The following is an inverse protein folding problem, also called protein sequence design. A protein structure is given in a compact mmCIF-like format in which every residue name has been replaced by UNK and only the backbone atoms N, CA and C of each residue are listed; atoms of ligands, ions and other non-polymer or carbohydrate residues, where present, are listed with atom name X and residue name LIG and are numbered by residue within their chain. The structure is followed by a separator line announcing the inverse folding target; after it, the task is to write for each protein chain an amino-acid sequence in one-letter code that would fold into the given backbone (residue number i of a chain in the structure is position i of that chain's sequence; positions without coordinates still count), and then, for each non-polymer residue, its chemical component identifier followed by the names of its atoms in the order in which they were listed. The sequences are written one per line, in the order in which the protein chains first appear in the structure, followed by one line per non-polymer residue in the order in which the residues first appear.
data_IF_464415888951
#
_entry.id   IF_464415888951
#
_cell.length_a   1.000
_cell.length_b   1.000
_cell.length_c   1.000
_cell.angle_alpha   90.00
_cell.angle_beta   90.00
_cell.angle_gamma   90.00
#
_symmetry.space_group_name_H-M   'P 1'
#
loop_
_entity.id
_entity.type
_entity.pdbx_description
1 polymer ?
#
# COMPACT_ATOMS: atom_id res chain seq x y z
N UNK A 1 -1.19 20.99 -4.92
CA UNK A 1 -1.73 19.91 -5.43
C UNK A 1 -0.85 18.39 -4.21
N UNK A 2 -0.36 18.39 -3.90
CA UNK A 2 0.13 17.60 -3.34
C UNK A 2 -0.81 17.30 -1.46
N UNK A 3 -1.37 17.84 -1.17
CA UNK A 3 -2.66 17.96 -0.47
C UNK A 3 -3.54 17.31 -1.05
N UNK A 4 -4.06 16.91 -1.87
CA UNK A 4 -5.11 16.42 -2.36
C UNK A 4 -4.62 14.98 -2.32
N UNK A 5 -3.26 14.36 -2.71
CA UNK A 5 -3.50 13.10 -2.97
C UNK A 5 -3.08 12.68 -1.37
N UNK A 6 -3.06 12.85 -0.21
CA UNK A 6 -2.57 12.49 0.98
C UNK A 6 -4.52 12.46 1.36
N UNK A 7 -5.50 13.01 0.87
CA UNK A 7 -6.77 12.66 1.03
C UNK A 7 -7.13 11.44 0.00
N UNK A 8 -6.64 11.17 -0.97
CA UNK A 8 -7.22 10.16 -1.90
C UNK A 8 -7.55 8.41 -1.28
N UNK A 9 -6.59 8.00 -0.86
CA UNK A 9 -6.99 6.45 0.36
C UNK A 9 -8.51 6.95 1.34
N UNK A 10 -8.99 7.80 1.19
CA UNK A 10 -9.61 8.82 2.59
C UNK A 10 -10.81 8.78 1.81
N UNK A 11 -11.11 8.62 0.25
CA UNK A 11 -12.12 8.49 -0.24
C UNK A 11 -12.62 6.94 -0.90
N UNK A 12 -11.33 6.10 -0.41
CA UNK A 12 -11.48 4.94 -1.16
C UNK A 12 -12.31 3.85 0.34
N UNK A 13 -12.15 5.18 1.97
CA UNK A 13 -12.85 3.88 2.71
C UNK A 13 -14.56 3.71 2.67
N UNK A 14 -14.90 2.38 3.39
CA UNK A 14 -15.89 2.49 3.71
C UNK A 14 -16.32 2.79 5.05
N UNK A 15 -17.28 2.46 6.16
CA UNK A 15 -17.64 2.60 7.47
C UNK A 15 -16.82 1.51 7.72
N UNK A 16 -16.35 -0.09 7.33
CA UNK A 16 -16.13 -0.83 7.85
C UNK A 16 -14.49 -0.81 7.90
N UNK A 17 -13.85 -0.37 6.94
CA UNK A 17 -12.29 0.47 6.72
C UNK A 17 -12.09 1.20 8.06
N UNK A 18 -12.60 2.25 9.00
CA UNK A 18 -12.60 3.13 9.75
C UNK A 18 -13.31 2.93 11.15
N UNK A 19 -13.61 1.50 11.97
CA UNK A 19 -14.58 1.80 12.66
C UNK A 19 -14.16 2.86 14.25
N UNK A 20 -13.21 3.14 14.10
CA UNK A 20 -13.16 3.98 15.20
C UNK A 20 -11.42 4.99 15.22
N UNK A 21 -11.90 5.93 15.66
CA UNK A 21 -10.95 7.32 15.44
C UNK A 21 -9.50 6.56 15.62
N UNK A 22 -8.87 5.87 15.83
CA UNK A 22 -7.80 5.20 16.27
C UNK A 22 -7.26 4.64 14.54
N UNK A 23 -8.82 4.20 14.02
CA UNK A 23 -8.27 3.16 12.49
C UNK A 23 -8.07 4.81 11.70
N UNK A 24 -8.94 5.64 11.78
CA UNK A 24 -8.66 7.07 10.94
C UNK A 24 -7.48 7.16 10.75
N UNK A 25 -6.90 7.52 12.00
CA UNK A 25 -5.64 8.14 12.26
C UNK A 25 -4.53 7.50 11.71
N UNK A 26 -4.68 6.16 12.13
CA UNK A 26 -3.70 5.09 11.43
C UNK A 26 -4.22 5.07 9.67
N UNK A 27 -4.75 5.37 8.87
CA UNK A 27 -5.33 5.41 7.97
C UNK A 27 -4.17 6.69 7.26
N UNK A 28 -4.53 7.60 8.02
CA UNK A 28 -4.01 9.26 7.50
C UNK A 28 -2.33 9.03 7.70
N UNK A 29 -1.90 8.32 8.72
CA UNK A 29 -0.96 7.78 8.65
C UNK A 29 -0.03 7.15 7.28
N UNK A 30 -0.98 6.50 7.17
CA UNK A 30 -0.51 5.42 5.51
C UNK A 30 -0.42 6.28 4.53
N UNK A 31 -1.66 7.01 4.43
CA UNK A 31 -1.47 7.99 3.25
C UNK A 31 -0.53 8.55 3.25
N UNK A 32 0.02 9.85 4.66
CA UNK A 32 0.91 10.67 4.36
C UNK A 32 2.51 9.87 4.19
N UNK A 33 2.69 8.73 4.42
CA UNK A 33 3.68 7.54 4.23
C UNK A 33 3.65 7.17 3.00
N UNK A 34 2.71 7.38 1.98
CA UNK A 34 2.94 7.46 1.07
C UNK A 34 2.60 8.36 -0.20
N UNK A 35 2.92 9.56 0.73
CA UNK A 35 2.74 11.01 -0.42
C UNK A 35 4.22 11.32 -0.06
N UNK A 36 4.45 11.18 0.65
CA UNK A 36 6.32 11.87 1.48
C UNK A 36 7.39 10.78 1.13
N UNK A 37 6.74 9.37 1.73
CA UNK A 37 8.20 8.70 2.07
C UNK A 37 8.43 8.37 1.13
N UNK A 38 7.23 7.25 0.47
CA UNK A 38 7.39 6.60 -1.22
C UNK A 38 8.46 8.08 -2.15
N UNK A 39 8.90 8.55 -1.78
CA UNK A 39 9.53 9.68 -2.69
C UNK A 39 11.45 9.81 -1.98
N UNK A 40 11.13 9.32 -0.70
CA UNK A 40 12.73 9.49 -0.06
C UNK A 40 13.22 8.46 -0.53
N UNK A 41 14.66 8.36 -0.80
CA UNK A 41 15.61 7.22 -0.94
C UNK A 41 16.49 6.76 0.00
N UNK A 42 17.24 8.03 0.83
CA UNK A 42 18.05 7.37 2.27
C UNK A 42 16.92 7.14 3.01
N UNK A 43 17.33 5.84 3.72
CA UNK A 43 16.64 5.68 5.08
C UNK A 43 16.72 6.46 5.74
N UNK A 44 17.91 7.22 6.36
CA UNK A 44 17.73 8.24 7.07
C UNK A 44 16.79 9.26 7.37
N UNK A 45 16.40 9.93 5.88
CA UNK A 45 14.88 10.83 5.75
C UNK A 45 14.15 10.17 6.22
N UNK A 46 13.66 8.49 5.61
CA UNK A 46 12.31 8.06 5.66
C UNK A 46 12.26 7.81 7.30
N UNK A 47 13.53 7.55 8.30
CA UNK A 47 13.55 7.47 9.61
C UNK A 47 13.14 8.90 10.60
N UNK A 48 13.47 9.91 9.92
CA UNK A 48 13.65 11.34 10.25
C UNK A 48 12.14 11.72 9.83
N UNK A 49 11.73 11.43 8.51
CA UNK A 49 9.82 11.75 8.06
C UNK A 49 9.01 11.09 9.43
N UNK A 50 9.36 9.45 9.66
CA UNK A 50 8.42 8.91 10.35
C UNK A 50 8.45 9.63 11.89
N UNK A 51 10.09 9.66 12.23
CA UNK A 51 10.20 10.64 13.81
C UNK A 51 8.90 11.75 13.75
N UNK A 52 9.21 12.81 12.97
CA UNK A 52 8.52 14.28 12.78
C UNK A 52 6.93 14.15 12.74
N UNK A 53 6.42 12.60 12.27
CA UNK A 53 5.21 12.50 12.29
C UNK A 53 5.18 12.21 13.26
N UNK A 54 5.49 11.10 13.74
CA UNK A 54 4.95 10.75 15.17
C UNK A 54 5.00 11.70 16.23
N UNK A 55 6.28 12.44 16.09
CA UNK A 55 5.82 13.56 17.00
C UNK A 55 4.44 14.63 16.89
N UNK A 56 4.33 15.06 15.67
CA UNK A 56 3.04 15.69 15.66
C UNK A 56 2.22 15.18 15.64
N UNK A 57 1.90 14.12 15.76
CA UNK A 57 0.92 13.33 16.13
C UNK A 57 0.37 13.19 17.54
N UNK A 58 1.66 13.36 18.57
CA UNK A 58 1.47 13.56 19.85
C UNK A 58 1.62 15.04 20.43
N UNK A 59 1.51 16.04 19.35
CA UNK A 59 1.12 17.40 19.89
C UNK A 59 0.23 17.59 19.70
N UNK A 60 -0.59 17.22 18.30
CA UNK A 60 -1.91 17.48 17.99
C UNK A 60 -3.41 16.72 18.64
N UNK A 61 -2.82 15.47 18.75
CA UNK A 61 -3.87 14.61 19.46
C UNK A 61 -3.84 13.88 20.52
N UNK A 62 -4.14 14.41 21.57
CA UNK A 62 -4.00 13.77 23.28
C UNK A 62 -4.64 12.29 23.45
N UNK A 63 -5.11 11.74 23.21
CA UNK A 63 -5.97 10.16 23.12
C UNK A 63 -5.63 9.77 21.93
N UNK A 64 -4.80 8.62 21.87
CA UNK A 64 -3.90 7.87 20.74
C UNK A 64 -3.68 6.67 21.59
N UNK A 65 -4.12 5.88 20.86
CA UNK A 65 -3.45 4.23 21.34
C UNK A 65 -2.27 4.48 20.46
N UNK A 66 -1.58 3.95 20.58
CA UNK A 66 -0.08 3.91 19.57
C UNK A 66 0.25 2.52 19.55
N UNK A 67 -0.95 1.95 19.96
CA UNK A 67 -0.20 0.44 19.70
C UNK A 67 -1.27 -0.29 18.27
N UNK A 68 -2.77 0.32 18.59
CA UNK A 68 -3.41 0.09 17.04
C UNK A 68 -3.07 1.49 16.13
N UNK A 69 -2.47 2.33 16.27
CA UNK A 69 -1.63 3.32 15.04
C UNK A 69 -0.65 2.58 14.54
N UNK A 70 0.22 2.24 15.31
CA UNK A 70 1.75 1.84 15.11
C UNK A 70 1.99 0.78 14.36
N UNK A 71 1.48 -0.29 14.97
CA UNK A 71 0.92 -1.84 14.82
C UNK A 71 1.63 -2.13 12.94
N UNK A 72 2.77 -3.28 12.99
CA UNK A 72 3.31 -3.80 11.52
C UNK A 72 2.19 -4.79 11.24
N UNK A 73 2.06 -4.87 9.92
CA UNK A 73 2.39 -3.86 8.79
C UNK A 73 1.17 -2.88 8.60
N UNK A 74 2.18 -1.48 8.04
CA UNK A 74 1.01 -0.31 8.05
C UNK A 74 0.94 -0.70 6.47
N UNK A 75 -0.01 -1.56 5.86
CA UNK A 75 -0.63 -1.08 4.70
C UNK A 75 -1.58 -1.27 4.39
N UNK A 76 -2.11 -0.69 3.49
CA UNK A 76 -3.72 -0.89 2.80
C UNK A 76 -3.70 -1.27 1.17
N UNK A 77 -4.43 -2.24 1.10
CA UNK A 77 -4.27 -2.12 -0.36
C UNK A 77 -6.26 -2.62 -0.47
N UNK A 78 -6.45 -2.50 -2.28
CA UNK A 78 -7.57 -3.02 -2.40
C UNK A 78 -7.93 -4.49 -2.46
N UNK A 79 -7.14 -5.15 -2.21
CA UNK A 79 -7.58 -7.04 -2.23
C UNK A 79 -6.93 -7.62 -1.13
N UNK A 80 -7.12 -7.16 0.04
CA UNK A 80 -7.13 -7.72 1.33
C UNK A 80 -8.30 -8.37 1.27
N UNK A 81 -9.34 -8.13 1.25
CA UNK A 81 -10.34 -9.57 1.12
C UNK A 81 -10.42 -10.07 0.73
N UNK A 82 -9.90 -10.11 -0.93
CA UNK A 82 -9.92 -10.93 -2.06
C UNK A 82 -9.52 -10.00 -3.11
N UNK A 83 -9.39 -11.24 -4.63
CA UNK A 83 -8.67 -10.06 -6.10
C UNK A 83 -10.05 -10.46 -6.64
N UNK A 84 -11.00 -9.36 -7.11
CA UNK A 84 -11.49 -9.27 -7.66
C UNK A 84 -12.42 -8.43 -7.49
N UNK A 85 -12.78 -7.88 -6.11
CA UNK A 85 -13.96 -7.07 -5.60
C UNK A 85 -12.84 -6.23 -4.58
N UNK A 86 -12.44 -4.72 -5.47
CA UNK A 86 -11.70 -4.02 -4.74
C UNK A 86 -12.03 -3.23 -3.16
N UNK A 87 -11.79 -3.69 -2.23
CA UNK A 87 -11.56 -2.58 -1.19
C UNK A 87 -10.79 -2.41 -0.32
N UNK A 88 -10.68 -1.08 -0.51
CA UNK A 88 -9.64 -0.66 0.36
C UNK A 88 -9.51 -1.38 2.05
N UNK A 89 -8.71 -1.87 2.32
CA UNK A 89 -8.64 -2.43 3.55
C UNK A 89 -7.56 -2.68 4.17
N UNK A 90 -7.29 -2.57 5.74
CA UNK A 90 -5.63 -2.85 5.84
C UNK A 90 -5.47 -4.41 6.23
N UNK A 91 -4.23 -4.77 6.01
CA UNK A 91 -3.59 -5.76 6.44
C UNK A 91 -3.34 -6.01 7.42
N UNK A 92 -4.12 -7.54 8.18
CA UNK A 92 -3.20 -7.96 9.23
C UNK A 92 -1.86 -8.18 9.37
N UNK A 93 -1.37 -8.82 8.44
CA UNK A 93 0.33 -9.28 9.03
C UNK A 93 0.47 -9.59 7.24
N UNK A 94 1.92 -10.00 7.03
CA UNK A 94 2.77 -10.10 6.17
C UNK A 94 2.08 -11.50 5.56
N UNK A 95 1.77 -12.44 6.87
CA UNK A 95 1.66 -14.06 6.29
C UNK A 95 0.54 -14.03 5.08
N UNK A 96 -0.74 -13.08 5.65
CA UNK A 96 -2.29 -12.95 4.96
C UNK A 96 -1.70 -11.90 3.22
N UNK A 97 -0.69 -10.97 3.27
CA UNK A 97 -0.68 -10.82 2.11
C UNK A 97 0.44 -11.42 1.17
N UNK A 98 1.49 -12.35 1.38
CA UNK A 98 2.08 -13.33 1.14
C UNK A 98 1.17 -13.98 0.03
N UNK A 99 0.39 -14.89 1.56
CA UNK A 99 -0.62 -15.80 0.67
C UNK A 99 -1.83 -15.21 -0.54
N UNK A 100 -2.26 -13.64 -0.56
CA UNK A 100 -2.84 -13.31 -1.66
C UNK A 100 -2.17 -12.87 -2.91
N UNK A 101 -0.80 -12.51 -2.78
CA UNK A 101 0.11 -11.97 -3.79
C UNK A 101 0.48 -13.71 -4.32
N UNK A 102 0.69 -14.76 -3.94
CA UNK A 102 0.91 -16.17 -4.28
C UNK A 102 -0.40 -16.39 -4.93
N UNK A 103 -1.47 -16.61 -4.30
CA UNK A 103 -2.77 -16.71 -5.35
C UNK A 103 -2.97 -15.70 -6.21
N UNK A 104 -2.57 -14.54 -6.08
CA UNK A 104 -3.12 -13.81 -7.53
C UNK A 104 -1.55 -14.32 -8.63
N UNK A 105 -0.35 -14.57 -8.14
CA UNK A 105 0.72 -15.47 -9.38
C UNK A 105 0.18 -16.26 -9.59
N UNK A 106 -0.23 -17.22 -8.60
CA UNK A 106 -0.54 -18.60 -9.52
C UNK A 106 -1.34 -18.30 -10.59
N UNK A 107 -2.48 -17.71 -10.19
CA UNK A 107 -3.94 -16.84 -11.37
C UNK A 107 -3.06 -16.68 -12.58
N UNK A 108 -2.25 -15.82 -12.59
CA UNK A 108 -1.60 -14.96 -13.49
C UNK A 108 -1.01 -15.97 -14.52
N UNK A 109 0.13 -17.04 -13.60
CA UNK A 109 0.91 -17.95 -14.42
C UNK A 109 -0.01 -18.94 -15.18
N UNK A 110 -1.68 -19.33 -14.66
CA UNK A 110 -2.50 -20.33 -15.41
C UNK A 110 -3.13 -19.30 -16.71
N UNK A 111 -3.27 -18.16 -16.57
CA UNK A 111 -3.93 -17.25 -17.27
C UNK A 111 -3.24 -16.99 -18.65
N UNK A 112 -1.98 -16.15 -18.30
CA UNK A 112 -1.68 -15.39 -18.87
C UNK A 112 -0.34 -15.82 -18.99
N UNK A 113 1.20 -15.82 -18.53
CA UNK A 113 2.50 -16.48 -18.96
C UNK A 113 2.94 -16.87 -17.34
N UNK A 114 3.82 -17.94 -17.54
CA UNK A 114 4.48 -18.59 -16.44
C UNK A 114 5.63 -16.94 -15.77
N UNK A 115 5.60 -16.61 -14.99
CA UNK A 115 5.86 -15.70 -14.48
C UNK A 115 6.90 -16.56 -13.39
N UNK A 116 8.32 -16.68 -12.93
CA UNK A 116 8.67 -16.71 -11.91
C UNK A 116 9.15 -15.84 -10.96
N UNK A 117 8.18 -14.89 -9.94
CA UNK A 117 8.37 -14.01 -9.15
C UNK A 117 8.50 -14.32 -8.03
N UNK A 118 9.65 -14.18 -6.91
CA UNK A 118 10.16 -14.35 -5.99
C UNK A 118 9.22 -13.01 -4.93
N UNK A 119 8.23 -12.67 -3.87
CA UNK A 119 7.90 -12.08 -3.59
C UNK A 119 8.51 -11.68 -1.66
N UNK A 120 9.63 -11.21 -2.01
CA UNK A 120 9.84 -10.63 -0.67
C UNK A 120 9.26 -9.14 -0.30
N UNK A 121 9.55 -9.12 0.78
CA UNK A 121 8.49 -7.70 1.93
C UNK A 121 8.79 -6.40 0.81
N UNK A 122 9.78 -6.22 -0.06
CA UNK A 122 9.40 -5.13 -0.59
C UNK A 122 9.15 -5.25 -2.17
N UNK A 123 8.94 -6.31 -2.87
CA UNK A 123 8.43 -6.58 -3.84
C UNK A 123 6.76 -6.86 -3.27
N UNK A 124 6.56 -6.71 -2.42
CA UNK A 124 5.24 -7.11 -1.84
C UNK A 124 4.54 -5.62 -1.76
N UNK A 125 5.13 -4.71 -1.06
CA UNK A 125 4.93 -3.45 -0.77
C UNK A 125 5.11 -2.73 -2.45
N UNK A 126 5.91 -2.52 -3.38
CA UNK A 126 6.13 -2.73 -4.69
C UNK A 126 5.05 -2.80 -4.91
N UNK A 127 4.03 -3.99 -5.13
CA UNK A 127 2.91 -4.20 -6.23
C UNK A 127 1.35 -3.54 -5.36
N UNK A 128 1.66 -3.59 -3.84
CA UNK A 128 0.76 -2.33 -3.37
C UNK A 128 0.45 -1.17 -3.93
N UNK A 129 1.64 -0.39 -3.69
CA UNK A 129 2.05 0.70 -4.13
C UNK A 129 1.36 0.75 -5.54
N UNK A 130 1.79 -0.22 -7.19
CA UNK A 130 1.09 0.15 -8.44
C UNK A 130 -0.09 0.10 -8.10
N UNK A 131 -0.87 -1.29 -7.48
CA UNK A 131 -2.18 -1.32 -7.69
C UNK A 131 -2.75 -0.06 -6.81
N UNK A 132 -2.22 0.45 -5.90
CA UNK A 132 -3.03 1.42 -5.06
C UNK A 132 -2.84 3.06 -6.92
N UNK A 133 -1.68 3.13 -7.51
CA UNK A 133 -2.05 3.98 -8.48
C UNK A 133 -2.96 3.88 -9.48
N UNK A 134 -2.91 2.50 -9.77
CA UNK A 134 -4.02 1.71 -10.98
C UNK A 134 -5.50 1.96 -10.63
N UNK A 135 -5.88 1.71 -9.32
CA UNK A 135 -7.02 1.60 -8.47
C UNK A 135 -7.53 3.43 -8.41
N UNK A 136 -6.67 4.13 -8.78
CA UNK A 136 -6.72 5.75 -8.50
C UNK A 136 -7.61 6.38 -9.48
N UNK A 137 -8.68 6.63 -9.63
CA UNK A 137 -9.27 7.64 -10.92
C UNK A 137 -8.13 8.15 -12.22
N UNK A 138 -7.50 7.94 -13.01
CA UNK A 138 -6.95 8.89 -13.75
C UNK A 138 -5.39 8.65 -13.52
N UNK A 139 -4.94 7.78 -12.21
CA UNK A 139 -3.55 7.05 -12.24
C UNK A 139 -2.79 6.62 -13.16
N UNK A 140 -1.28 7.45 -13.14
CA UNK A 140 -0.55 6.52 -14.28
C UNK A 140 0.51 6.37 -12.68
N UNK A 141 1.56 5.31 -13.37
CA UNK A 141 2.66 5.08 -12.66
C UNK A 141 3.64 5.22 -13.52
N UNK A 142 4.62 6.03 -13.50
CA UNK A 142 6.06 5.79 -13.63
C UNK A 142 7.00 5.26 -13.08
N UNK A 143 7.30 3.88 -13.96
CA UNK A 143 8.20 2.71 -12.63
C UNK A 143 9.45 2.77 -13.52
N UNK A 144 10.40 3.79 -12.53
CA UNK A 144 11.81 4.33 -12.83
C UNK A 144 12.86 3.06 -12.04
N UNK A 145 13.70 2.28 -12.85
CA UNK A 145 14.74 1.26 -12.12
C UNK A 145 15.84 0.38 -12.96
N UNK A 146 17.08 0.28 -12.66
CA UNK A 146 17.44 -0.64 -13.31
C UNK A 146 17.12 -1.94 -13.59
N UNK A 147 17.65 -2.16 -14.87
CA UNK A 147 16.85 -3.64 -15.70
C UNK A 147 17.46 -4.42 -14.80
N UNK A 148 16.57 -6.10 -14.65
CA UNK A 148 16.41 -7.16 -13.96
C UNK A 148 16.02 -6.81 -12.29
N UNK A 149 15.27 -5.57 -12.04
CA UNK A 149 14.43 -5.30 -10.80
C UNK A 149 13.10 -5.72 -10.80
N UNK A 150 12.95 -6.90 -11.97
CA UNK A 150 11.49 -7.31 -11.74
C UNK A 150 10.26 -5.98 -11.34
N UNK A 151 10.76 -4.61 -11.81
CA UNK A 151 9.20 -4.08 -12.43
C UNK A 151 8.62 -3.89 -13.24
N UNK A 152 8.79 -4.73 -14.05
CA UNK A 152 8.10 -5.09 -15.49
C UNK A 152 6.97 -6.39 -14.91
N UNK A 153 7.93 -7.61 -14.30
CA UNK A 153 6.80 -8.75 -13.92
C UNK A 153 5.77 -7.82 -12.72
N UNK A 154 6.59 -7.15 -11.56
CA UNK A 154 5.56 -6.57 -10.45
C UNK A 154 4.33 -5.41 -10.73
N UNK A 155 4.76 -5.17 -12.22
CA UNK A 155 3.50 -4.14 -12.60
C UNK A 155 2.51 -5.16 -13.29
N UNK A 156 3.14 -6.49 -13.95
CA UNK A 156 2.35 -7.41 -14.56
C UNK A 156 1.11 -7.78 -13.68
N UNK A 157 1.54 -8.11 -12.47
CA UNK A 157 1.00 -8.61 -11.53
C UNK A 157 -0.06 -7.52 -10.83
N UNK A 158 0.38 -6.25 -10.47
CA UNK A 158 -0.27 -5.45 -10.11
C UNK A 158 -1.62 -5.16 -10.76
N UNK A 159 -1.43 -5.18 -12.02
CA UNK A 159 -2.61 -4.74 -13.48
C UNK A 159 -3.59 -6.02 -13.25
N UNK A 160 -2.89 -7.29 -12.81
CA UNK A 160 -4.18 -8.11 -13.22
C UNK A 160 -4.53 -8.30 -11.90
N UNK A 161 -4.16 -8.24 -11.04
CA UNK A 161 -5.08 -7.75 -9.28
C UNK A 161 -6.11 -6.73 -9.61
N UNK A 162 -5.67 -5.85 -10.66
CA UNK A 162 -6.63 -4.63 -10.56
C UNK A 162 -7.50 -5.21 -11.59
N UNK A 163 -7.73 -6.44 -12.28
CA UNK A 163 -8.26 -6.40 -13.31
C UNK A 163 -8.45 -5.40 -14.87
N UNK A 164 -6.75 -5.19 -14.69
CA UNK A 164 -7.17 -4.10 -15.81
C UNK A 164 -6.13 -5.20 -16.40
N UNK A 165 -6.28 -5.37 -17.84
CA UNK A 165 -5.94 -5.96 -19.29
C UNK A 165 -5.37 -4.97 -20.33
#
# INVERSE_FOLDING_TARGET
MEFCSSFKGIIFTSGETVPTANHLIRLYIHEATRVYSDKLISAEDKNTFQQLLKESLRKNIAEMDENIIFAEPMIYCHFAEGIGEPKYMPIKDWQQLTKLLDEALVNYNELVAAMNLVLFEDAMYQVCQINRILESPRGNALLVGVGGSGKQSLSSLASFISGLE
#
